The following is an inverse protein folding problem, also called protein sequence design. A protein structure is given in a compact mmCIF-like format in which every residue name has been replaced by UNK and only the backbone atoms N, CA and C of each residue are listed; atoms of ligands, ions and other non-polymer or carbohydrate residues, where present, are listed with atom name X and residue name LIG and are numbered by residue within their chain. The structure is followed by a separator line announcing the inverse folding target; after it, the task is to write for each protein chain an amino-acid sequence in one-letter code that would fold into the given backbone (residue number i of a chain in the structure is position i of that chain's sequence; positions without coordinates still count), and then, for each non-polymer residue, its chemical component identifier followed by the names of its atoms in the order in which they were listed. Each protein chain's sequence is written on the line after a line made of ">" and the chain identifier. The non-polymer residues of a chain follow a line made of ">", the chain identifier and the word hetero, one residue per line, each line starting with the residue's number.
data_IF_393684266494
#
_entry.id   IF_393684266494
#
_cell.length_a   1.000
_cell.length_b   1.000
_cell.length_c   1.000
_cell.angle_alpha   90.00
_cell.angle_beta   90.00
_cell.angle_gamma   90.00
#
_symmetry.space_group_name_H-M   'P 1'
#
loop_
_entity.id
_entity.type
_entity.pdbx_description
1 polymer ?
#
# COMPACT_ATOMS: atom_id res chain seq x y z
N UNK A 1 14.41 2.51 -38.25
CA UNK A 1 13.19 2.36 -38.42
C UNK A 1 12.46 1.43 -38.44
N UNK A 2 12.31 0.59 -37.31
CA UNK A 2 11.74 -0.72 -37.00
C UNK A 2 10.09 -0.37 -36.09
N UNK A 3 9.38 -0.62 -37.49
CA UNK A 3 7.92 -0.49 -37.10
C UNK A 3 7.04 -1.65 -36.25
N UNK A 4 7.10 -2.29 -35.08
CA UNK A 4 6.87 -3.35 -34.22
C UNK A 4 5.20 -2.93 -34.06
N UNK A 5 4.32 -3.27 -35.21
CA UNK A 5 3.13 -3.38 -34.91
C UNK A 5 2.17 -4.53 -34.63
N UNK A 6 2.35 -4.88 -33.23
CA UNK A 6 1.75 -5.76 -33.20
C UNK A 6 1.20 -5.17 -32.78
N UNK A 7 -0.49 -5.69 -33.37
CA UNK A 7 -2.06 -5.07 -32.55
C UNK A 7 -1.94 -6.34 -31.54
N UNK A 8 -2.31 -6.16 -30.63
CA UNK A 8 -2.30 -6.15 -29.37
C UNK A 8 -4.29 -6.07 -29.44
N UNK A 9 -4.59 -6.90 -30.62
CA UNK A 9 -6.32 -6.96 -30.64
C UNK A 9 -6.44 -8.10 -29.00
N UNK A 10 -7.79 -7.77 -28.49
CA UNK A 10 -7.88 -8.07 -27.17
C UNK A 10 -7.87 -9.26 -26.48
N UNK A 11 -7.12 -9.61 -25.60
CA UNK A 11 -6.58 -10.51 -24.62
C UNK A 11 -7.36 -11.94 -25.57
N UNK A 12 -6.28 -12.31 -26.51
CA UNK A 12 -5.49 -13.87 -26.66
C UNK A 12 -5.66 -14.59 -25.01
N UNK A 13 -6.33 -15.41 -24.88
CA UNK A 13 -6.05 -16.00 -23.83
C UNK A 13 -5.33 -17.26 -24.03
N UNK A 14 -4.21 -17.30 -23.44
CA UNK A 14 -3.99 -18.73 -23.67
C UNK A 14 -4.60 -19.66 -23.84
N UNK A 15 -4.53 -20.15 -24.41
CA UNK A 15 -5.03 -21.64 -24.31
C UNK A 15 -4.79 -22.67 -23.16
N UNK A 16 -6.22 -22.22 -22.46
CA UNK A 16 -6.37 -23.30 -20.85
C UNK A 16 -5.75 -24.74 -21.50
N UNK A 17 -4.87 -25.55 -21.22
CA UNK A 17 -4.72 -26.89 -21.85
C UNK A 17 -5.25 -27.91 -21.23
N UNK A 18 -5.68 -27.58 -20.10
CA UNK A 18 -7.05 -28.00 -19.54
C UNK A 18 -8.43 -27.46 -19.84
N UNK A 19 -9.24 -28.11 -20.32
CA UNK A 19 -10.42 -28.24 -20.61
C UNK A 19 -11.31 -27.57 -19.65
N UNK A 20 -12.38 -26.67 -20.03
CA UNK A 20 -12.88 -25.97 -18.73
C UNK A 20 -14.44 -26.95 -18.01
N UNK A 21 -14.82 -27.67 -18.93
CA UNK A 21 -15.41 -28.77 -18.28
C UNK A 21 -14.63 -29.14 -17.10
N UNK A 22 -13.62 -30.27 -17.58
CA UNK A 22 -12.82 -31.02 -16.63
C UNK A 22 -12.47 -29.78 -15.14
N UNK A 23 -12.09 -28.81 -15.63
CA UNK A 23 -11.95 -27.62 -14.52
C UNK A 23 -13.26 -27.94 -13.46
N UNK A 24 -14.48 -27.65 -14.35
CA UNK A 24 -15.35 -27.12 -13.09
C UNK A 24 -15.59 -29.35 -12.93
N UNK A 25 -15.66 -29.78 -12.95
CA UNK A 25 -15.87 -30.65 -12.42
C UNK A 25 -14.61 -31.42 -11.21
N UNK A 26 -13.71 -31.06 -10.97
CA UNK A 26 -12.49 -31.20 -10.24
C UNK A 26 -12.76 -30.29 -9.63
N UNK A 27 -12.95 -28.88 -9.28
CA UNK A 27 -13.62 -28.09 -8.41
C UNK A 27 -14.40 -28.48 -7.79
N UNK A 28 -15.53 -29.23 -8.37
CA UNK A 28 -16.88 -29.57 -7.63
C UNK A 28 -16.45 -30.44 -6.51
N UNK A 29 -15.40 -31.69 -6.84
CA UNK A 29 -15.00 -32.94 -6.14
C UNK A 29 -14.37 -32.14 -4.97
N UNK A 30 -13.35 -31.49 -5.31
CA UNK A 30 -12.29 -30.38 -4.59
C UNK A 30 -13.35 -29.82 -3.31
N UNK A 31 -14.72 -28.76 -3.75
CA UNK A 31 -14.85 -28.68 -2.84
C UNK A 31 -15.79 -29.45 -2.00
N UNK A 32 -16.31 -30.39 -2.62
CA UNK A 32 -17.19 -31.62 -1.96
C UNK A 32 -16.17 -31.93 -0.91
N UNK A 33 -14.91 -32.80 -0.87
CA UNK A 33 -13.92 -33.41 -0.32
C UNK A 33 -12.88 -32.46 0.18
N UNK A 34 -13.20 -31.36 0.41
CA UNK A 34 -12.63 -30.57 1.66
C UNK A 34 -13.39 -29.70 2.32
N UNK A 35 -14.30 -30.22 2.76
CA UNK A 35 -15.57 -29.04 2.77
C UNK A 35 -15.51 -29.52 4.99
N UNK A 36 -14.78 -28.37 5.53
CA UNK A 36 -14.80 -28.90 6.97
C UNK A 36 -15.85 -28.28 7.51
N UNK A 37 -16.53 -29.05 8.46
CA UNK A 37 -17.32 -28.98 9.48
C UNK A 37 -17.28 -27.77 10.54
N UNK A 38 -18.37 -26.28 9.62
CA UNK A 38 -18.00 -25.13 10.63
C UNK A 38 -18.19 -25.10 12.23
N UNK A 39 -18.81 -26.15 12.70
CA UNK A 39 -18.42 -26.03 14.07
C UNK A 39 -17.29 -26.84 14.79
N UNK A 40 -16.42 -27.09 13.77
CA UNK A 40 -15.05 -27.68 13.73
C UNK A 40 -14.16 -26.34 14.26
N UNK A 41 -14.16 -25.04 14.13
CA UNK A 41 -13.32 -23.89 14.14
C UNK A 41 -14.12 -23.07 15.29
N UNK A 42 -15.09 -23.60 15.74
CA UNK A 42 -15.48 -22.93 17.19
C UNK A 42 -15.04 -24.12 18.14
N UNK A 43 -15.30 -24.99 18.01
CA UNK A 43 -14.89 -26.26 18.84
C UNK A 43 -13.00 -26.12 19.42
N UNK A 44 -12.49 -25.71 17.79
CA UNK A 44 -10.80 -25.99 17.94
C UNK A 44 -10.52 -24.53 18.26
N UNK A 45 -11.33 -23.66 18.50
CA UNK A 45 -11.48 -21.88 18.85
C UNK A 45 -10.10 -21.28 17.56
N UNK A 46 -10.23 -21.90 16.20
CA UNK A 46 -9.92 -21.87 15.13
C UNK A 46 -9.84 -20.31 15.07
N UNK A 47 -8.98 -19.19 14.54
CA UNK A 47 -8.67 -18.19 14.21
C UNK A 47 -9.22 -18.03 12.28
N UNK A 48 -9.91 -17.28 11.87
CA UNK A 48 -10.04 -16.52 10.85
C UNK A 48 -8.84 -15.37 10.17
N UNK A 49 -7.55 -15.75 9.88
CA UNK A 49 -6.31 -14.60 9.85
C UNK A 49 -6.03 -14.24 11.41
N UNK A 50 -6.23 -12.77 11.34
CA UNK A 50 -6.06 -11.93 12.28
C UNK A 50 -7.52 -11.83 12.96
N UNK A 51 -8.13 -11.99 13.09
CA UNK A 51 -9.68 -12.70 13.90
C UNK A 51 -9.74 -13.02 14.33
N UNK A 52 -10.52 -13.00 15.32
CA UNK A 52 -11.34 -13.90 16.45
C UNK A 52 -12.45 -14.62 15.50
N UNK A 53 -13.21 -15.04 16.24
CA UNK A 53 -14.79 -15.67 15.74
C UNK A 53 -15.86 -14.60 15.73
N UNK A 54 -15.43 -13.97 16.49
CA UNK A 54 -16.64 -12.63 16.93
C UNK A 54 -16.25 -11.36 16.20
N UNK A 55 -14.89 -11.37 15.07
CA UNK A 55 -14.63 -10.17 14.59
C UNK A 55 -13.41 -9.44 15.25
N UNK A 56 -13.27 -9.78 16.19
CA UNK A 56 -12.34 -8.76 17.12
C UNK A 56 -10.94 -9.21 17.02
N UNK A 57 -9.86 -8.76 16.63
CA UNK A 57 -8.42 -8.66 16.12
C UNK A 57 -8.01 -9.31 17.29
N UNK A 58 -6.99 -10.68 16.62
CA UNK A 58 -6.12 -11.50 17.25
C UNK A 58 -4.87 -10.43 17.82
N UNK A 59 -4.01 -10.75 19.29
CA UNK A 59 -2.81 -10.08 19.55
C UNK A 59 -1.96 -11.38 18.87
N UNK A 60 -1.17 -10.42 18.11
CA UNK A 60 0.01 -11.23 17.14
C UNK A 60 1.18 -10.63 17.55
N UNK A 61 1.28 -9.94 18.32
CA UNK A 61 3.07 -9.57 18.95
C UNK A 61 2.59 -7.83 19.09
N UNK A 62 3.75 -7.36 19.51
CA UNK A 62 4.03 -6.03 20.89
C UNK A 62 4.93 -5.12 19.45
N UNK A 63 4.63 -4.28 19.00
CA UNK A 63 5.44 -3.17 18.91
C UNK A 63 5.53 -1.66 19.91
N UNK A 64 6.74 -1.13 19.51
CA UNK A 64 7.08 0.18 19.83
C UNK A 64 7.17 1.30 18.22
N UNK A 65 6.55 0.96 17.61
CA UNK A 65 6.41 2.01 16.49
C UNK A 65 5.67 2.72 16.45
N UNK A 66 4.34 1.85 16.39
CA UNK A 66 2.95 2.78 16.26
C UNK A 66 1.87 2.14 17.00
N UNK A 67 0.90 3.25 17.61
CA UNK A 67 0.14 3.10 18.45
C UNK A 67 -1.62 3.08 17.69
N UNK A 68 -2.76 2.71 17.66
CA UNK A 68 -4.00 3.14 17.40
C UNK A 68 -4.56 3.34 18.16
N UNK A 69 -5.04 4.02 19.06
CA UNK A 69 -6.11 4.49 20.08
C UNK A 69 -7.89 4.85 19.61
N UNK A 70 -8.52 3.69 19.93
CA UNK A 70 -9.93 4.35 19.34
C UNK A 70 -10.90 3.86 20.26
N UNK A 71 -10.32 3.34 21.51
CA UNK A 71 -11.38 2.80 22.42
C UNK A 71 -10.58 2.80 23.59
N UNK A 72 -11.69 3.40 24.46
CA UNK A 72 -10.85 2.89 26.25
C UNK A 72 -11.48 1.86 26.89
N UNK A 73 -10.91 1.03 27.60
CA UNK A 73 -11.79 0.05 28.77
C UNK A 73 -11.95 0.34 29.80
N UNK A 74 -13.30 0.24 30.00
CA UNK A 74 -14.37 0.65 31.34
C UNK A 74 -13.89 -0.29 32.25
N UNK A 75 -14.27 -0.12 33.19
CA UNK A 75 -13.74 -0.49 34.81
C UNK A 75 -14.67 -2.53 34.70
N UNK A 76 -15.56 -2.51 33.74
CA UNK A 76 -16.21 -3.80 33.59
C UNK A 76 -15.97 -4.36 32.52
N UNK A 77 -14.85 -3.97 32.11
CA UNK A 77 -14.01 -4.48 30.21
C UNK A 77 -15.21 -3.82 29.29
N UNK A 78 -15.69 -3.41 29.29
CA UNK A 78 -16.30 -3.19 28.09
C UNK A 78 -15.82 -1.65 27.11
N UNK A 79 -15.42 -2.12 25.84
CA UNK A 79 -14.89 -0.73 25.36
C UNK A 79 -15.75 -0.31 24.81
N UNK A 80 -15.20 1.13 25.15
CA UNK A 80 -16.14 2.61 25.17
C UNK A 80 -15.11 3.40 23.70
N UNK A 81 -16.05 3.60 22.40
CA UNK A 81 -15.74 4.23 21.46
C UNK A 81 -15.04 5.82 21.79
N UNK A 82 -13.54 6.13 21.58
CA UNK A 82 -13.37 7.45 22.04
C UNK A 82 -12.98 7.72 19.97
N UNK A 83 -12.10 9.67 20.05
CA UNK A 83 -11.71 10.01 19.26
C UNK A 83 -10.30 9.24 18.57
N UNK A 84 -10.44 8.64 17.27
CA UNK A 84 -9.01 8.17 17.01
C UNK A 84 -7.59 8.48 16.96
N UNK A 85 -6.82 8.15 17.74
CA UNK A 85 -5.66 8.87 17.65
C UNK A 85 -4.48 7.79 17.15
N UNK A 86 -3.31 8.27 16.52
CA UNK A 86 -2.50 7.80 16.00
C UNK A 86 -1.18 8.17 16.57
N UNK A 87 -0.26 7.26 17.19
CA UNK A 87 0.81 8.05 17.34
C UNK A 87 2.27 6.96 16.53
N UNK A 88 3.51 7.86 16.13
CA UNK A 88 4.69 7.11 15.91
C UNK A 88 5.41 7.37 16.76
N UNK A 89 5.93 6.00 17.01
CA UNK A 89 7.26 6.14 18.25
C UNK A 89 6.58 7.14 19.30
N UNK A 90 5.64 7.32 20.04
CA UNK A 90 4.99 8.32 21.30
C UNK A 90 4.88 9.58 20.61
N UNK A 91 4.84 9.79 19.33
CA UNK A 91 4.65 11.22 18.67
C UNK A 91 2.98 10.88 18.38
N UNK A 92 1.92 11.86 18.81
CA UNK A 92 0.76 12.20 18.06
C UNK A 92 1.14 12.84 16.85
N UNK A 93 0.07 11.92 15.73
CA UNK A 93 0.63 12.19 14.18
C UNK A 93 -0.17 13.52 13.85
N UNK A 94 -0.79 14.40 14.58
CA UNK A 94 -1.49 15.65 14.40
C UNK A 94 -0.20 16.51 14.92
N UNK A 95 0.24 16.33 15.67
CA UNK A 95 1.38 17.23 16.09
C UNK A 95 2.81 17.35 15.35
N UNK A 96 3.09 16.41 14.79
CA UNK A 96 3.98 15.93 13.75
C UNK A 96 3.63 16.93 12.68
N UNK A 97 2.30 16.35 11.99
CA UNK A 97 1.74 17.11 10.74
C UNK A 97 1.58 18.89 11.00
N UNK A 98 1.52 18.56 12.25
CA UNK A 98 1.01 20.29 12.21
C UNK A 98 2.36 21.20 12.20
N UNK A 99 3.78 20.56 13.08
CA UNK A 99 5.08 21.07 12.84
C UNK A 99 5.23 21.11 11.20
N UNK A 100 5.34 20.44 10.55
CA UNK A 100 5.39 20.46 9.02
C UNK A 100 4.72 21.39 8.20
N UNK A 101 3.45 21.49 8.24
CA UNK A 101 2.64 22.09 7.75
C UNK A 101 3.13 23.83 8.34
N UNK A 102 3.44 24.35 9.97
CA UNK A 102 3.56 25.93 9.97
C UNK A 102 4.57 26.17 9.23
N UNK A 103 5.44 24.92 9.73
CA UNK A 103 6.74 25.25 9.08
C UNK A 103 7.18 24.97 7.88
N UNK A 104 6.09 24.98 7.10
CA UNK A 104 6.35 24.44 5.51
C UNK A 104 7.13 23.74 4.98
N UNK A 105 7.14 22.68 5.58
CA UNK A 105 8.45 21.87 5.03
C UNK A 105 8.22 20.66 4.48
N UNK A 106 8.58 19.44 4.49
CA UNK A 106 8.34 18.32 4.04
C UNK A 106 8.90 17.48 5.34
N UNK A 107 7.93 16.38 5.54
CA UNK A 107 8.40 16.06 6.61
C UNK A 107 8.03 14.27 6.60
N UNK A 108 7.87 13.76 5.03
CA UNK A 108 8.19 12.10 5.04
C UNK A 108 9.51 11.46 5.70
N UNK A 109 10.62 11.97 4.88
CA UNK A 109 12.10 11.46 5.35
C UNK A 109 12.49 11.56 7.24
N UNK A 110 11.83 12.72 7.39
CA UNK A 110 11.88 12.79 9.02
C UNK A 110 11.35 11.49 9.54
N UNK A 111 10.03 11.23 9.34
CA UNK A 111 8.67 10.40 9.72
C UNK A 111 9.84 9.23 9.66
N UNK A 112 9.99 8.87 8.74
CA UNK A 112 10.65 7.17 7.75
C UNK A 112 11.48 7.57 8.77
N UNK A 113 12.52 8.37 9.33
CA UNK A 113 13.85 8.46 10.41
C UNK A 113 13.72 7.76 12.02
N UNK A 114 12.42 8.75 11.51
CA UNK A 114 11.47 8.43 13.25
C UNK A 114 10.99 6.97 13.82
N UNK A 115 10.38 6.62 12.69
CA UNK A 115 10.10 5.01 12.50
C UNK A 115 11.26 4.18 12.44
N UNK A 116 12.26 3.87 11.92
CA UNK A 116 13.27 3.56 11.73
C UNK A 116 14.19 3.39 13.37
N UNK A 117 14.23 4.55 13.62
CA UNK A 117 15.50 4.54 14.55
C UNK A 117 14.83 4.88 15.59
N UNK A 118 13.89 5.60 15.96
CA UNK A 118 13.50 5.89 17.56
C UNK A 118 12.66 6.90 18.08
N UNK A 119 13.60 7.68 17.40
CA UNK A 119 13.91 9.63 17.83
C UNK A 119 13.99 10.32 16.69
N UNK A 120 13.05 11.50 16.44
CA UNK A 120 13.53 12.44 15.78
C UNK A 120 15.01 12.87 15.53
N UNK A 121 15.26 12.81 14.35
CA UNK A 121 16.39 13.42 13.65
C UNK A 121 17.13 14.89 14.17
N UNK A 122 17.87 14.93 15.02
CA UNK A 122 18.46 16.49 14.67
C UNK A 122 18.98 17.40 13.13
N UNK A 123 18.95 18.21 12.56
CA UNK A 123 19.33 18.95 11.60
C UNK A 123 19.84 18.52 10.61
N UNK A 124 21.14 18.11 11.17
CA UNK A 124 22.49 17.08 10.64
C UNK A 124 21.84 16.05 10.10
N UNK A 125 21.70 15.16 11.10
CA UNK A 125 21.03 13.66 11.07
C UNK A 125 19.86 13.40 9.59
N UNK A 126 18.63 14.52 9.89
CA UNK A 126 17.93 14.78 8.35
C UNK A 126 18.62 15.09 7.63
N UNK A 127 19.42 16.06 7.54
CA UNK A 127 20.26 16.09 6.28
C UNK A 127 21.04 15.35 5.83
N UNK A 128 21.60 14.46 6.44
CA UNK A 128 22.56 13.50 6.08
C UNK A 128 21.80 12.63 5.18
N UNK A 129 20.62 11.77 6.36
CA UNK A 129 19.43 10.83 5.73
C UNK A 129 18.62 11.27 4.37
N UNK A 130 18.35 12.41 4.65
CA UNK A 130 17.97 12.91 3.26
C UNK A 130 18.93 12.67 1.89
N UNK A 131 20.33 13.04 2.07
CA UNK A 131 21.27 12.35 1.34
C UNK A 131 21.28 11.37 0.79
N UNK A 132 21.44 10.90 2.04
CA UNK A 132 21.50 8.83 1.43
C UNK A 132 20.26 8.28 0.75
N UNK A 133 19.40 8.51 1.14
CA UNK A 133 17.52 8.23 0.19
C UNK A 133 18.20 8.71 -0.60
N UNK A 134 18.55 9.94 -1.22
CA UNK A 134 18.49 10.58 -2.90
C UNK A 134 19.37 9.60 -3.49
N UNK A 135 20.40 9.39 -3.11
CA UNK A 135 22.07 8.61 -3.69
C UNK A 135 21.00 7.23 -3.97
N UNK A 136 20.04 6.70 -2.78
CA UNK A 136 19.60 5.24 -3.65
C UNK A 136 18.42 5.20 -4.32
N UNK A 137 17.74 6.69 -4.92
CA UNK A 137 16.58 7.04 -5.78
C UNK A 137 16.86 6.01 -7.26
N UNK A 138 18.09 5.94 -7.51
CA UNK A 138 18.21 4.89 -8.76
C UNK A 138 18.41 3.78 -8.94
N UNK A 139 17.34 3.19 -9.87
CA UNK A 139 17.38 1.51 -10.04
C UNK A 139 19.07 0.65 -10.85
N UNK A 140 19.46 -0.36 -10.10
CA UNK A 140 20.36 -0.90 -10.90
C UNK A 140 20.01 -0.68 -12.55
N UNK A 141 21.62 -0.73 -12.87
CA UNK A 141 21.55 -0.24 -14.80
C UNK A 141 20.49 -1.79 -15.15
N UNK A 142 19.92 -1.22 -16.27
CA UNK A 142 19.28 -2.19 -17.19
C UNK A 142 18.05 -2.84 -16.43
N UNK A 143 17.45 -2.43 -15.16
CA UNK A 143 16.43 -2.90 -14.08
C UNK A 143 15.11 -2.68 -14.92
N UNK A 144 15.24 -1.08 -14.95
CA UNK A 144 13.99 -0.58 -15.21
C UNK A 144 12.93 -1.29 -16.80
N UNK A 145 14.36 -0.98 -17.83
CA UNK A 145 14.38 -2.17 -19.16
C UNK A 145 13.84 -3.37 -18.88
N UNK A 146 14.60 -4.28 -18.44
CA UNK A 146 14.34 -5.72 -18.60
C UNK A 146 13.52 -6.47 -17.53
N UNK A 147 13.23 -5.66 -16.67
CA UNK A 147 12.28 -6.08 -15.04
C UNK A 147 11.15 -5.31 -15.48
N UNK A 148 11.03 -3.68 -15.50
CA UNK A 148 9.59 -3.39 -15.71
C UNK A 148 8.71 -3.04 -16.76
N UNK A 149 9.74 -2.65 -17.70
CA UNK A 149 9.10 -2.23 -19.07
C UNK A 149 8.65 -3.46 -20.17
N UNK A 150 9.67 -4.62 -19.82
CA UNK A 150 9.84 -5.98 -20.54
C UNK A 150 8.23 -6.57 -20.25
N UNK A 151 7.54 -6.18 -19.00
CA UNK A 151 6.34 -7.71 -18.85
C UNK A 151 5.79 -6.35 -18.05
N UNK A 152 5.13 -5.27 -19.07
CA UNK A 152 4.20 -4.44 -18.06
C UNK A 152 3.15 -5.12 -17.20
N UNK A 153 2.05 -4.23 -16.09
CA UNK A 153 0.99 -5.14 -15.76
C UNK A 153 -0.11 -4.43 -15.51
N UNK A 154 -1.09 -5.33 -15.87
CA UNK A 154 -2.58 -4.32 -15.63
C UNK A 154 -2.46 -3.98 -14.36
N UNK A 155 -2.01 -4.42 -13.03
CA UNK A 155 -1.75 -4.22 -11.70
C UNK A 155 -0.57 -4.07 -11.30
N UNK A 156 0.02 -2.58 -11.02
CA UNK A 156 0.56 -1.60 -10.58
C UNK A 156 1.12 -2.45 -9.69
N UNK A 157 0.44 -3.02 -8.23
CA UNK A 157 1.01 -3.61 -6.98
C UNK A 157 1.87 -4.92 -7.35
N UNK A 158 0.87 -5.63 -8.39
CA UNK A 158 1.96 -6.92 -9.21
C UNK A 158 3.00 -6.74 -9.83
N UNK A 159 2.72 -5.42 -10.05
CA UNK A 159 4.52 -5.11 -10.83
C UNK A 159 5.27 -4.94 -9.84
N UNK A 160 5.07 -3.99 -8.94
CA UNK A 160 5.70 -3.57 -7.45
C UNK A 160 6.41 -4.72 -7.13
N UNK A 161 5.37 -5.65 -6.85
CA UNK A 161 5.88 -6.91 -5.79
C UNK A 161 6.70 -8.10 -6.42
N UNK A 162 6.65 -7.74 -8.01
CA UNK A 162 7.48 -8.67 -8.48
C UNK A 162 8.91 -8.20 -8.75
N UNK A 163 9.49 -6.28 -9.01
CA UNK A 163 9.90 -5.39 -9.00
C UNK A 163 11.01 -5.86 -7.40
N UNK A 164 10.40 -5.48 -6.52
CA UNK A 164 10.83 -5.60 -5.23
C UNK A 164 11.68 -7.27 -5.36
N UNK A 165 10.59 -8.21 -5.52
CA UNK A 165 11.56 -10.21 -5.57
C UNK A 165 13.40 -9.63 -6.69
N UNK A 166 12.85 -9.10 -7.88
CA UNK A 166 13.69 -9.26 -8.63
C UNK A 166 15.14 -7.72 -8.61
N UNK A 167 14.91 -7.46 -7.27
CA UNK A 167 15.99 -6.72 -6.65
C UNK A 167 17.01 -7.57 -6.00
N UNK A 168 16.79 -8.57 -5.46
CA UNK A 168 17.35 -9.65 -4.56
C UNK A 168 18.47 -10.26 -5.68
N UNK A 169 18.40 -10.00 -7.16
CA UNK A 169 19.17 -10.25 -7.98
C UNK A 169 20.45 -9.46 -8.03
N UNK A 170 20.18 -7.84 -7.54
CA UNK A 170 21.09 -7.17 -8.11
C UNK A 170 21.90 -6.62 -6.46
N UNK A 171 21.52 -7.32 -5.66
CA UNK A 171 22.28 -7.55 -4.01
C UNK A 171 23.57 -8.43 -4.52
N UNK A 172 24.64 -7.98 -3.69
CA UNK A 172 26.25 -8.67 -3.71
C UNK A 172 25.75 -9.28 -2.64
N UNK A 173 24.94 -9.61 -1.08
CA UNK A 173 24.39 -10.49 0.04
C UNK A 173 23.48 -10.13 0.32
N UNK A 174 22.32 -10.41 -0.55
CA UNK A 174 20.82 -10.71 -0.39
C UNK A 174 20.69 -11.34 0.65
N UNK A 175 21.18 -12.54 1.02
CA UNK A 175 20.74 -13.38 2.24
C UNK A 175 21.52 -12.97 3.53
N UNK A 176 22.21 -12.24 3.42
CA UNK A 176 22.49 -11.80 4.90
C UNK A 176 21.29 -10.84 5.98
N UNK A 177 21.13 -11.50 6.65
CA UNK A 177 19.60 -11.40 7.86
C UNK A 177 20.36 -10.46 8.93
N UNK A 178 22.05 -10.25 8.85
CA UNK A 178 22.18 -9.17 9.88
C UNK A 178 21.53 -8.09 9.75
N UNK A 179 21.49 -7.31 11.37
CA UNK A 179 20.58 -5.80 11.59
C UNK A 179 20.92 -4.91 10.99
N UNK A 180 22.27 -4.72 10.09
CA UNK A 180 22.78 -4.07 9.46
C UNK A 180 23.01 -3.71 8.18
N UNK A 181 22.52 -5.26 7.24
CA UNK A 181 22.70 -5.53 6.44
C UNK A 181 20.85 -5.03 5.80
N UNK A 182 20.06 -5.78 6.48
CA UNK A 182 18.79 -5.47 6.67
C UNK A 182 18.35 -4.02 6.68
N UNK A 183 18.81 -3.04 6.89
CA UNK A 183 18.76 -1.91 7.40
C UNK A 183 19.45 -0.99 5.78
N UNK A 184 20.44 -1.84 5.44
CA UNK A 184 20.67 -0.78 3.80
C UNK A 184 20.00 -1.51 3.14
N UNK A 185 19.19 -2.22 3.12
CA UNK A 185 18.40 -3.14 2.16
C UNK A 185 17.13 -2.68 2.08
N UNK A 186 16.90 -2.12 3.49
CA UNK A 186 15.31 -1.05 3.92
C UNK A 186 15.62 0.05 3.22
N UNK A 187 16.83 0.80 3.27
CA UNK A 187 17.12 1.93 3.27
C UNK A 187 17.25 2.12 1.12
N UNK A 188 17.92 0.91 0.61
CA UNK A 188 17.62 1.03 -0.47
C UNK A 188 16.31 0.92 -1.42
N UNK A 189 15.33 -0.04 -0.59
CA UNK A 189 14.16 -0.01 -1.04
C UNK A 189 13.26 1.30 -0.94
N UNK A 190 13.56 1.70 0.19
CA UNK A 190 12.72 3.21 0.45
C UNK A 190 12.87 4.30 -0.71
N UNK A 191 14.52 3.79 -1.13
CA UNK A 191 14.87 5.01 -2.02
C UNK A 191 14.50 4.37 -3.95
N UNK A 192 14.39 3.46 -3.60
CA UNK A 192 14.05 2.96 -5.08
C UNK A 192 12.27 2.95 -5.13
N UNK A 193 11.57 2.79 -4.44
CA UNK A 193 10.33 2.81 -4.65
C UNK A 193 9.42 4.23 -5.27
N UNK A 194 9.51 5.20 -5.09
CA UNK A 194 9.41 6.06 -5.86
C UNK A 194 9.47 5.57 -7.56
N UNK A 195 10.62 5.14 -8.38
CA UNK A 195 10.95 4.80 -9.69
C UNK A 195 10.35 3.48 -10.03
N UNK A 196 10.32 2.27 -8.85
CA UNK A 196 9.65 1.63 -9.05
C UNK A 196 7.70 1.82 -9.36
N UNK A 197 7.38 2.48 -8.78
CA UNK A 197 5.95 2.82 -8.77
C UNK A 197 6.01 3.75 -10.11
N UNK A 198 6.92 4.72 -10.77
CA UNK A 198 6.16 5.61 -11.21
C UNK A 198 6.79 4.91 -12.66
N UNK A 199 7.81 4.34 -12.91
CA UNK A 199 8.00 2.63 -14.30
C UNK A 199 7.23 1.94 -14.34
N UNK A 200 6.32 1.31 -13.22
CA UNK A 200 5.31 0.74 -13.55
C UNK A 200 3.75 1.53 -13.95
N UNK A 201 3.72 1.98 -13.58
CA UNK A 201 3.10 3.26 -13.79
C UNK A 201 2.50 3.61 -15.51
N UNK A 202 4.06 3.76 -15.84
CA UNK A 202 4.53 4.72 -17.36
C UNK A 202 4.12 3.18 -18.08
N UNK A 203 4.82 2.21 -17.84
CA UNK A 203 4.35 1.07 -18.93
C UNK A 203 3.09 0.44 -18.83
N UNK A 204 2.27 0.40 -17.42
CA UNK A 204 0.86 0.41 -17.64
C UNK A 204 0.09 1.43 -18.45
N UNK A 205 0.80 2.57 -18.77
CA UNK A 205 -0.39 3.43 -19.68
C UNK A 205 0.06 3.33 -20.94
N UNK A 206 1.09 3.12 -21.18
CA UNK A 206 1.34 2.82 -22.53
C UNK A 206 0.94 1.61 -23.03
N UNK A 207 1.16 0.18 -22.33
CA UNK A 207 0.90 -0.77 -22.79
C UNK A 207 -0.58 -1.10 -23.26
N UNK A 208 -1.61 -0.52 -22.24
CA UNK A 208 -2.87 -0.91 -21.93
C UNK A 208 -3.86 0.31 -22.35
N UNK A 209 -3.01 1.23 -22.08
CA UNK A 209 -3.92 2.80 -22.48
C UNK A 209 -3.83 3.51 -24.12
N UNK A 210 -2.68 2.89 -24.30
CA UNK A 210 -1.97 3.60 -25.91
C UNK A 210 -1.52 4.79 -25.25
N UNK A 211 -1.21 5.17 -24.31
CA UNK A 211 -0.79 7.09 -23.99
C UNK A 211 1.00 6.50 -24.33
N UNK A 212 1.42 7.83 -24.61
CA UNK A 212 2.77 7.94 -24.58
C UNK A 212 3.29 7.72 -23.15
N UNK A 213 4.74 6.47 -23.29
CA UNK A 213 5.56 6.50 -22.24
C UNK A 213 6.75 7.93 -21.63
N UNK A 214 6.14 8.21 -20.67
CA UNK A 214 7.07 9.32 -20.25
C UNK A 214 7.98 9.21 -19.21
N UNK A 215 9.30 8.79 -19.69
CA UNK A 215 10.36 8.12 -18.09
C UNK A 215 11.14 8.99 -17.60
N UNK A 216 11.47 10.15 -16.32
CA UNK A 216 11.41 10.48 -15.69
C UNK A 216 12.24 9.86 -15.00
N UNK A 217 14.34 10.71 -14.98
CA UNK A 217 14.98 10.18 -13.75
C UNK A 217 14.96 10.72 -12.84
N UNK A 218 14.54 9.73 -11.19
CA UNK A 218 14.78 10.49 -10.06
C UNK A 218 15.74 11.56 -9.85
N UNK A 219 15.53 12.29 -8.70
CA UNK A 219 16.70 14.08 -8.61
C UNK A 219 16.65 13.76 -7.20
N UNK A 220 18.19 13.46 -6.75
CA UNK A 220 18.68 13.28 -5.21
C UNK A 220 18.04 14.44 -4.46
N UNK A 221 18.15 15.57 -5.04
CA UNK A 221 17.81 17.15 -3.76
C UNK A 221 16.13 17.07 -3.92
N UNK A 222 15.22 16.14 -4.33
CA UNK A 222 14.30 16.21 -4.05
C UNK A 222 13.73 15.43 -3.54
N UNK A 223 12.29 15.68 -2.77
CA UNK A 223 11.80 14.79 -1.90
C UNK A 223 11.01 13.64 -2.08
N UNK A 224 10.83 12.37 -1.47
CA UNK A 224 9.93 11.35 -2.43
C UNK A 224 8.66 12.26 -2.43
N UNK A 225 8.22 12.80 -2.39
CA UNK A 225 6.51 13.12 -2.79
C UNK A 225 7.20 14.03 -3.82
N UNK A 226 7.81 14.66 -4.11
CA UNK A 226 8.35 15.90 -5.62
C UNK A 226 8.94 14.81 -6.93
N UNK A 227 9.88 13.69 -6.34
CA UNK A 227 9.86 12.66 -7.26
C UNK A 227 8.87 11.82 -7.60
N UNK A 228 7.56 11.49 -6.84
CA UNK A 228 6.59 10.12 -7.21
C UNK A 228 5.87 11.51 -8.54
N UNK A 229 5.28 12.79 -7.45
CA UNK A 229 5.03 13.82 -8.60
C UNK A 229 4.97 13.60 -10.46
N UNK A 230 6.79 14.41 -10.15
CA UNK A 230 7.50 14.42 -11.21
C UNK A 230 7.91 13.31 -12.44
N UNK A 231 7.82 12.03 -11.95
CA UNK A 231 8.01 10.89 -12.56
C UNK A 231 7.04 10.69 -13.06
N UNK A 232 5.73 10.86 -12.23
CA UNK A 232 4.32 10.06 -12.68
C UNK A 232 4.17 11.20 -13.80
N UNK A 233 4.32 12.40 -14.09
CA UNK A 233 3.73 13.07 -15.17
C UNK A 233 4.11 13.15 -16.27
N UNK A 234 3.83 13.40 -17.45
CA UNK A 234 4.46 13.67 -19.05
C UNK A 234 5.17 14.67 -18.77
N UNK A 235 4.75 15.70 -18.42
CA UNK A 235 5.90 17.38 -18.01
C UNK A 235 7.05 17.01 -16.93
N UNK A 236 6.50 16.40 -16.21
CA UNK A 236 7.33 16.13 -15.04
C UNK A 236 7.22 17.73 -13.78
N UNK A 237 6.10 18.01 -14.11
CA UNK A 237 6.04 19.64 -13.45
C UNK A 237 4.87 19.04 -12.30
N UNK A 238 4.83 19.83 -11.06
CA UNK A 238 3.93 19.77 -10.13
C UNK A 238 3.78 20.92 -9.20
N UNK A 239 2.98 21.43 -8.96
CA UNK A 239 2.92 22.39 -7.95
C UNK A 239 3.45 21.85 -6.59
N UNK A 240 3.75 23.28 -5.84
CA UNK A 240 4.37 23.12 -4.28
C UNK A 240 3.05 22.67 -3.42
N UNK A 241 1.62 23.20 -3.53
CA UNK A 241 0.94 22.70 -2.92
C UNK A 241 0.30 21.04 -3.22
N UNK A 242 0.72 20.45 -4.31
CA UNK A 242 0.23 19.19 -4.66
C UNK A 242 1.64 18.17 -4.19
N UNK A 243 3.09 18.37 -4.36
CA UNK A 243 3.78 17.84 -3.34
C UNK A 243 3.77 17.88 -1.40
N UNK A 244 3.64 18.69 -1.00
CA UNK A 244 2.72 19.19 0.16
C UNK A 244 1.71 18.11 0.22
N UNK A 245 1.03 18.24 -0.21
CA UNK A 245 -0.10 17.62 0.00
C UNK A 245 0.21 15.77 -0.07
N UNK A 246 1.05 15.34 -0.96
CA UNK A 246 1.57 13.69 -1.50
C UNK A 246 2.27 13.85 -0.25
N UNK A 247 2.85 14.64 0.25
CA UNK A 247 4.25 14.38 1.37
C UNK A 247 2.93 13.46 2.47
N UNK A 248 2.11 15.01 3.10
CA UNK A 248 1.07 14.38 3.83
C UNK A 248 0.30 13.01 3.81
N UNK A 249 0.06 12.53 2.88
CA UNK A 249 -0.52 11.48 2.48
C UNK A 249 0.67 10.40 2.74
N UNK A 250 1.70 10.66 2.70
CA UNK A 250 2.65 9.66 2.55
C UNK A 250 2.72 9.29 3.97
N UNK A 251 3.16 10.85 4.85
CA UNK A 251 2.74 10.34 6.55
C UNK A 251 2.26 9.79 6.89
N UNK A 252 1.08 10.17 6.93
CA UNK A 252 -0.51 9.50 7.02
C UNK A 252 -0.88 7.86 7.09
N UNK A 253 -0.35 7.69 6.38
CA UNK A 253 -0.08 5.97 5.48
C UNK A 253 1.23 5.25 6.19
N UNK A 254 2.28 6.19 6.74
CA UNK A 254 3.32 4.85 6.89
C UNK A 254 3.44 4.39 7.83
N UNK A 255 2.62 4.70 8.54
CA UNK A 255 2.63 2.82 10.03
C UNK A 255 0.74 3.52 10.71
N UNK A 256 0.39 2.21 11.03
CA UNK A 256 -0.95 2.21 11.46
C UNK A 256 -0.98 1.02 12.74
N UNK A 257 -0.01 0.71 13.11
CA UNK A 257 0.39 -0.53 14.02
C UNK A 257 0.31 -1.69 13.61
N UNK A 258 0.93 -2.71 14.00
CA UNK A 258 1.62 -4.15 13.58
C UNK A 258 0.32 -5.33 13.61
N UNK A 259 -0.76 -5.03 13.51
CA UNK A 259 -2.35 -5.74 13.39
C UNK A 259 -2.34 -5.86 12.06
N UNK A 260 -1.98 -5.44 11.11
CA UNK A 260 -2.47 -5.37 9.31
C UNK A 260 -1.62 -6.79 8.81
N UNK A 261 -2.25 -6.76 8.01
CA UNK A 261 -2.21 -8.02 7.15
C UNK A 261 -0.71 -7.78 6.75
N UNK A 262 -0.02 -6.56 6.09
CA UNK A 262 1.24 -6.27 5.59
C UNK A 262 2.03 -6.87 6.31
N UNK A 263 2.08 -6.02 7.76
CA UNK A 263 2.83 -6.04 8.69
C UNK A 263 3.41 -7.76 9.34
N UNK A 264 1.88 -8.15 9.53
CA UNK A 264 1.49 -9.76 9.84
C UNK A 264 3.09 -10.81 8.97
N UNK A 265 2.07 -10.60 7.50
CA UNK A 265 3.23 -11.57 6.40
C UNK A 265 4.57 -11.27 6.35
N UNK A 266 5.38 -9.62 6.83
CA UNK A 266 6.44 -9.30 7.18
C UNK A 266 6.93 -10.14 8.19
N UNK A 267 6.30 -10.06 9.29
CA UNK A 267 7.01 -11.18 10.77
C UNK A 267 6.86 -12.44 10.38
N UNK A 268 5.79 -13.23 9.77
CA UNK A 268 5.57 -14.62 9.43
C UNK A 268 6.50 -15.09 8.21
N UNK A 269 6.53 -14.30 7.67
CA UNK A 269 7.63 -14.39 6.12
C UNK A 269 9.20 -14.41 6.98
N UNK A 270 9.42 -13.38 6.98
CA UNK A 270 11.02 -13.05 8.25
C UNK A 270 11.35 -13.85 9.00
N UNK A 271 10.74 -14.68 9.84
CA UNK A 271 10.70 -15.72 10.75
C UNK A 271 11.13 -16.69 10.09
N UNK A 272 11.19 -16.85 8.95
CA UNK A 272 11.58 -18.51 8.51
C UNK A 272 13.32 -18.22 7.86
N UNK A 273 13.84 -17.15 8.44
CA UNK A 273 15.29 -16.33 7.82
C UNK A 273 15.26 -15.98 6.86
N UNK A 274 14.06 -15.65 5.96
CA UNK A 274 14.52 -15.64 4.46
C UNK A 274 15.03 -14.41 4.28
N UNK A 275 15.47 -13.71 3.24
CA UNK A 275 15.92 -12.45 2.83
C UNK A 275 15.01 -11.62 2.76
N UNK A 276 14.96 -10.08 2.78
CA UNK A 276 14.38 -9.17 2.61
C UNK A 276 13.73 -8.68 1.86
N UNK A 277 13.73 -8.84 0.05
CA UNK A 277 13.46 -8.82 -0.73
C UNK A 277 11.85 -9.45 -1.06
N UNK A 278 12.05 -11.19 -0.56
CA UNK A 278 11.48 -12.06 -0.32
C UNK A 278 10.04 -11.50 0.55
N UNK A 279 10.71 -11.32 1.96
CA UNK A 279 9.95 -10.67 3.12
C UNK A 279 8.79 -9.24 2.44
N UNK A 280 9.36 -8.66 1.79
CA UNK A 280 8.65 -7.31 1.16
C UNK A 280 7.89 -7.28 0.09
N UNK A 281 8.46 -8.29 -1.00
CA UNK A 281 7.28 -8.46 -1.82
C UNK A 281 6.93 -9.22 -1.28
N UNK A 282 6.02 -10.54 -0.60
CA UNK A 282 5.00 -11.07 0.48
C UNK A 282 4.06 -10.16 0.76
N UNK A 283 4.35 -8.98 1.35
CA UNK A 283 4.01 -7.83 2.15
C UNK A 283 3.29 -7.21 1.31
N UNK A 284 3.90 -7.03 -0.05
CA UNK A 284 3.23 -5.81 -1.39
C UNK A 284 2.12 -6.78 -1.67
N UNK A 285 2.38 -8.26 -1.77
CA UNK A 285 1.57 -9.23 -2.61
C UNK A 285 -0.02 -8.64 -1.20
N UNK A 286 0.42 -8.82 -0.09
CA UNK A 286 -0.93 -9.24 0.42
C UNK A 286 -1.54 -7.90 0.43
N UNK A 287 -0.97 -6.82 0.53
CA UNK A 287 -1.58 -5.08 -0.02
C UNK A 287 -1.86 -5.11 -0.69
N UNK A 288 -1.77 -6.14 -2.14
CA UNK A 288 -2.40 -6.10 -3.51
C UNK A 288 -3.70 -6.36 -3.07
N UNK A 289 -4.41 -8.00 -2.18
CA UNK A 289 -5.64 -7.78 -1.48
C UNK A 289 -6.81 -7.13 -1.88
N UNK A 290 -8.21 -7.45 -2.11
CA UNK A 290 -9.32 -6.60 -2.19
C UNK A 290 -9.92 -6.41 -0.70
N UNK A 291 -9.73 -7.31 0.51
CA UNK A 291 -9.85 -7.30 1.62
C UNK A 291 -8.93 -6.15 2.66
N UNK A 292 -7.66 -6.17 2.18
CA UNK A 292 -6.67 -5.02 2.74
C UNK A 292 -6.42 -3.58 1.82
N UNK A 293 -5.52 -3.88 0.75
CA UNK A 293 -5.06 -2.57 0.17
C UNK A 293 -6.48 -2.15 -1.03
N UNK A 294 -7.94 -2.39 -0.80
CA UNK A 294 -8.83 -2.14 -1.71
C UNK A 294 -9.61 -0.67 -1.23
N UNK A 295 -9.36 -0.36 -0.08
CA UNK A 295 -9.87 0.98 -0.12
C UNK A 295 -9.76 2.15 -0.52
N UNK A 296 -8.56 2.54 -0.92
CA UNK A 296 -8.23 3.22 -2.19
C UNK A 296 -8.74 2.88 -3.20
N UNK A 297 -9.10 1.99 -3.91
CA UNK A 297 -9.90 1.87 -5.26
C UNK A 297 -11.34 2.36 -5.03
N UNK A 298 -12.06 1.97 -4.04
CA UNK A 298 -13.22 1.73 -3.37
C UNK A 298 -13.51 3.75 -3.37
N UNK A 299 -12.85 4.52 -2.67
CA UNK A 299 -12.49 5.63 -2.78
C UNK A 299 -12.92 6.23 -3.96
N UNK A 300 -11.64 5.64 -4.86
CA UNK A 300 -11.61 6.41 -6.03
C UNK A 300 -13.40 5.97 -7.10
N UNK A 301 -13.85 5.08 -6.66
CA UNK A 301 -14.83 4.16 -7.45
C UNK A 301 -16.04 5.24 -6.73
N UNK A 302 -15.98 5.89 -5.53
CA UNK A 302 -16.86 6.80 -4.92
C UNK A 302 -16.71 7.68 -5.26
N UNK A 303 -15.94 8.74 -5.90
CA UNK A 303 -15.58 9.77 -6.30
C UNK A 303 -16.54 9.79 -7.40
N UNK A 304 -16.16 8.72 -8.26
CA UNK A 304 -16.95 8.92 -10.14
C UNK A 304 -17.88 9.12 -9.67
N UNK A 305 -18.33 7.85 -9.30
CA UNK A 305 -20.09 7.50 -8.57
C UNK A 305 -20.67 8.97 -7.85
N UNK A 306 -19.62 9.72 -7.33
CA UNK A 306 -20.40 11.13 -6.63
C UNK A 306 -20.32 12.25 -8.23
N UNK A 307 -18.95 11.88 -8.95
CA UNK A 307 -19.31 12.85 -10.07
C UNK A 307 -20.10 12.25 -10.92
N UNK A 308 -20.97 11.65 -10.85
CA UNK A 308 -21.91 11.38 -12.14
C UNK A 308 -23.39 11.60 -11.56
N UNK A 309 -23.47 11.44 -10.27
CA UNK A 309 -24.71 11.59 -9.83
C UNK A 309 -24.93 13.24 -9.03
N UNK A 310 -24.11 14.22 -8.63
CA UNK A 310 -23.96 14.85 -7.95
C UNK A 310 -23.85 16.19 -8.75
N UNK A 311 -24.56 17.20 -9.09
CA UNK A 311 -24.64 18.52 -10.52
C UNK A 311 -23.69 18.98 -10.31
N UNK A 312 -22.99 19.43 -8.94
CA UNK A 312 -22.07 20.10 -8.58
C UNK A 312 -21.40 19.75 -7.23
N UNK A 313 -20.52 19.20 -7.29
CA UNK A 313 -19.51 18.14 -6.17
C UNK A 313 -18.49 19.73 -5.51
N UNK A 314 -18.32 20.87 -5.99
CA UNK A 314 -18.10 22.08 -5.07
C UNK A 314 -19.25 22.62 -4.30
N UNK A 315 -20.65 22.02 -4.07
CA UNK A 315 -21.54 22.38 -3.41
C UNK A 315 -21.43 21.43 -2.48
N UNK A 316 -21.24 21.74 -1.22
CA UNK A 316 -21.50 20.82 0.14
C UNK A 316 -22.76 20.19 0.22
N UNK A 317 -23.59 21.17 0.72
CA UNK A 317 -25.14 20.45 0.49
C UNK A 317 -25.21 19.06 -0.72
N UNK A 318 -24.91 19.17 -1.94
CA UNK A 318 -25.20 18.28 -2.83
C UNK A 318 -25.03 16.96 -2.42
N UNK A 319 -23.50 17.48 -2.43
CA UNK A 319 -22.55 16.05 -1.68
C UNK A 319 -22.97 15.45 -0.17
N UNK A 320 -23.07 16.20 0.56
CA UNK A 320 -23.67 15.97 1.86
C UNK A 320 -25.05 14.75 1.73
N UNK A 321 -26.02 15.51 0.62
CA UNK A 321 -27.26 14.82 0.77
C UNK A 321 -27.62 13.70 0.00
N UNK A 322 -26.48 13.23 -1.11
CA UNK A 322 -26.02 12.30 -1.90
C UNK A 322 -25.11 11.41 -0.74
N UNK A 323 -24.49 11.23 -0.12
CA UNK A 323 -23.78 10.76 0.61
C UNK A 323 -24.69 10.31 1.73
N UNK A 324 -25.69 10.95 2.42
CA UNK A 324 -26.41 10.63 3.16
C UNK A 324 -27.48 9.33 2.48
N UNK A 325 -27.84 9.97 1.17
CA UNK A 325 -28.92 8.86 0.38
C UNK A 325 -28.33 7.51 0.87
N UNK A 326 -26.83 7.44 0.01
CA UNK A 326 -25.38 6.16 -0.06
C UNK A 326 -25.48 5.66 1.39
N UNK A 327 -25.25 6.48 2.57
CA UNK A 327 -25.20 5.99 3.94
C UNK A 327 -26.43 4.68 4.68
N UNK A 328 -27.96 5.37 4.06
CA UNK A 328 -29.30 5.09 3.92
C UNK A 328 -29.86 3.94 3.69
N UNK A 329 -29.04 3.67 2.64
CA UNK A 329 -29.40 2.76 1.51
C UNK A 329 -30.45 2.92 0.59
N UNK A 330 -30.86 4.06 0.19
CA UNK A 330 -31.95 4.27 -0.42
C UNK A 330 -31.51 4.35 -2.65
N UNK A 331 -29.88 4.16 -2.34
CA UNK A 331 -28.62 4.64 -3.73
C UNK A 331 -28.27 3.50 -3.38
N UNK A 332 -28.23 2.23 -4.78
CA UNK A 332 -28.00 1.08 -4.48
C UNK A 332 -26.09 1.56 -5.71
N UNK A 333 -25.66 1.80 -4.33
CA UNK A 333 -23.78 1.66 -5.33
C UNK A 333 -23.42 0.56 -4.40
N UNK A 334 -22.32 0.21 -4.75
CA UNK A 334 -21.65 -0.65 -4.62
C UNK A 334 -20.62 -0.25 -3.63
N UNK A 335 -20.71 0.77 -2.93
CA UNK A 335 -20.11 1.36 -1.49
C UNK A 335 -20.71 1.01 -0.37
N UNK A 336 -21.96 0.07 -0.36
CA UNK A 336 -22.64 -0.51 0.41
C UNK A 336 -21.20 -1.48 1.44
N UNK A 337 -20.45 -2.64 0.18
CA UNK A 337 -19.52 -2.93 0.62
C UNK A 337 -18.53 -1.93 1.06
N UNK A 338 -17.88 -0.91 0.86
CA UNK A 338 -17.01 0.32 1.04
C UNK A 338 -17.55 0.81 2.75
N UNK A 339 -18.38 1.08 2.62
CA UNK A 339 -18.96 1.69 4.31
C UNK A 339 -18.89 1.04 5.49
N UNK A 340 -19.55 -0.45 5.12
CA UNK A 340 -19.59 -1.51 5.92
C UNK A 340 -17.33 -1.91 6.26
N UNK A 341 -17.10 -1.80 5.33
CA UNK A 341 -15.65 -2.38 5.18
C UNK A 341 -14.62 -1.05 5.78
N UNK A 342 -14.95 0.26 5.42
CA UNK A 342 -14.21 1.45 5.99
C UNK A 342 -14.88 1.56 7.48
N UNK A 343 -15.76 1.13 8.29
CA UNK A 343 -16.47 1.03 9.55
C UNK A 343 -15.96 0.01 10.15
N UNK A 344 -15.25 -1.53 9.62
CA UNK A 344 -14.86 -2.45 10.03
C UNK A 344 -13.54 -2.52 10.20
N UNK A 345 -13.10 -1.81 9.42
CA UNK A 345 -11.42 -1.19 8.88
C UNK A 345 -11.02 0.07 9.44
N UNK A 346 -11.50 1.05 9.90
CA UNK A 346 -11.42 1.98 11.00
C UNK A 346 -11.87 1.98 12.52
N UNK A 347 -12.69 0.50 12.47
CA UNK A 347 -12.93 0.30 13.78
C UNK A 347 -11.23 -0.10 14.25
N UNK A 348 -11.23 -0.01 15.47
CA UNK A 348 -9.99 0.04 16.54
C UNK A 348 -9.56 -1.49 16.56
N UNK A 349 -10.29 -2.51 16.14
CA UNK A 349 -10.21 -4.25 16.12
C UNK A 349 -9.42 -4.40 15.01
N UNK A 350 -8.77 -3.68 13.98
CA UNK A 350 -7.42 -3.64 12.81
C UNK A 350 -6.43 -4.42 12.96
#
# INVERSE_FOLDING_TARGET
>A
MFRFRRKVTGGEQVPSLIPKTYLDLMSKKMIENNEIDSELYSKYNVKRGLRNANGTGVVVGLTRIGEVIGYETDENRNKIPVEGQLYYRGYEIQDLVQSYVSEERFGFEEVTYLLLFGDLPTQKQLNEFKRLIGEKRNLPAGFARDMILTAPSRSIMNKLSRSVLALYCYDENPDDTSVSNVLRQSIDLIGNFPALIAYAYQAKQSFFANESMHLHYPVAELSTAENILRMLRPTGEYTPLEAKTLDLCLILHAEHGGGNNSSFTTHLVSSSGTDTYATIAAAVGSLKGPRHGGANIAVINMIADLKKNVKDITNYKDVDNYLIKVLKGLLRSEERRVGKECRSRWSPYH
#
